data_IF_542466782439
#
_entry.id   IF_542466782439
#
_cell.length_a   1.000
_cell.length_b   1.000
_cell.length_c   1.000
_cell.angle_alpha   90.00
_cell.angle_beta   90.00
_cell.angle_gamma   90.00
#
_symmetry.space_group_name_H-M   'P 1'
#
loop_
_entity.id
_entity.type
_entity.pdbx_description
1 polymer ?
#
# COMPACT_ATOMS: atom_id res chain seq x y z
N UNK A 1 11.28 31.72 48.64
CA UNK A 1 10.18 31.54 47.77
C UNK A 1 10.67 30.18 46.99
N UNK A 2 9.03 29.67 47.50
CA UNK A 2 7.63 30.27 46.93
C UNK A 2 7.60 30.33 45.06
N UNK A 3 7.46 30.19 44.50
CA UNK A 3 6.01 28.93 43.95
C UNK A 3 5.52 28.63 42.23
N UNK A 4 5.59 27.55 42.15
CA UNK A 4 4.73 26.99 40.27
C UNK A 4 4.41 28.07 39.78
N UNK A 5 4.02 27.50 38.05
CA UNK A 5 3.63 26.95 37.85
C UNK A 5 3.85 26.14 36.23
N UNK A 6 2.64 25.59 35.63
CA UNK A 6 2.77 24.24 35.19
C UNK A 6 2.61 24.67 33.51
N UNK A 7 3.72 24.32 32.58
CA UNK A 7 2.66 23.93 31.20
C UNK A 7 3.00 23.05 30.03
N UNK A 8 2.27 22.29 29.51
CA UNK A 8 1.95 20.93 29.12
C UNK A 8 3.25 21.06 27.32
N UNK A 9 3.22 20.03 26.78
CA UNK A 9 4.24 19.50 26.05
C UNK A 9 4.52 18.09 25.39
N UNK A 10 4.08 17.33 24.30
CA UNK A 10 4.48 16.17 23.65
C UNK A 10 5.39 16.77 23.10
N UNK A 11 6.97 16.65 23.43
CA UNK A 11 7.82 16.06 22.46
C UNK A 11 8.20 14.75 21.93
N UNK A 12 7.29 14.52 20.66
CA UNK A 12 8.06 13.65 19.93
C UNK A 12 9.29 14.14 18.82
N UNK A 13 10.03 13.06 19.08
CA UNK A 13 11.60 13.62 18.36
C UNK A 13 10.93 13.33 16.72
N UNK A 14 11.24 14.58 15.84
CA UNK A 14 11.64 14.72 15.01
C UNK A 14 12.08 13.62 14.24
N UNK A 15 11.61 12.98 13.71
CA UNK A 15 12.23 11.63 12.71
C UNK A 15 13.06 12.58 11.69
N UNK A 16 14.22 12.88 12.14
CA UNK A 16 15.08 13.06 11.14
C UNK A 16 15.41 12.16 10.00
N UNK A 17 15.13 12.33 8.62
CA UNK A 17 15.25 10.91 7.49
C UNK A 17 16.55 11.19 7.22
N UNK A 18 17.53 12.08 7.35
CA UNK A 18 19.10 12.13 6.94
C UNK A 18 19.76 10.97 7.71
N UNK A 19 19.69 11.54 9.14
CA UNK A 19 20.70 10.28 9.80
C UNK A 19 20.28 9.08 9.62
N UNK A 20 18.99 8.49 9.33
CA UNK A 20 18.68 7.03 9.21
C UNK A 20 19.64 6.50 7.54
N UNK A 21 20.10 7.12 7.06
CA UNK A 21 20.64 6.81 5.63
C UNK A 21 22.19 6.37 5.32
N UNK A 22 22.62 7.02 6.24
CA UNK A 22 24.02 6.65 6.39
C UNK A 22 23.78 5.36 7.14
N UNK A 23 23.66 5.58 8.43
CA UNK A 23 23.25 4.36 9.07
C UNK A 23 22.85 2.97 8.69
N UNK A 24 22.58 2.80 7.21
CA UNK A 24 21.62 1.48 6.55
C UNK A 24 22.90 1.26 5.68
N UNK A 25 23.43 1.93 5.29
CA UNK A 25 24.91 1.68 4.25
C UNK A 25 25.90 0.91 4.66
N UNK A 26 25.47 0.01 5.87
CA UNK A 26 27.24 -0.15 6.88
C UNK A 26 26.93 -1.50 7.11
N UNK A 27 26.35 -2.06 7.14
CA UNK A 27 25.83 -3.14 7.59
C UNK A 27 25.83 -4.52 6.14
N UNK A 28 26.56 -5.98 6.47
CA UNK A 28 26.83 -7.28 6.15
C UNK A 28 25.89 -7.77 5.82
N UNK A 29 25.34 -8.62 5.13
CA UNK A 29 24.78 -10.29 4.70
C UNK A 29 23.35 -10.07 5.44
N UNK A 30 23.15 -9.82 6.89
CA UNK A 30 22.23 -9.39 7.44
C UNK A 30 21.10 -8.14 7.01
N UNK A 31 22.19 -7.47 5.68
CA UNK A 31 21.63 -6.28 4.85
C UNK A 31 20.53 -6.65 4.01
N UNK A 32 20.21 -7.96 3.60
CA UNK A 32 18.78 -8.62 3.36
C UNK A 32 17.71 -7.98 3.97
N UNK A 33 17.81 -8.07 5.40
CA UNK A 33 16.58 -7.59 6.05
C UNK A 33 16.38 -6.41 6.34
N UNK A 34 17.47 -5.35 5.53
CA UNK A 34 17.61 -3.89 5.52
C UNK A 34 16.86 -3.38 4.40
N UNK A 35 17.05 -4.12 3.13
CA UNK A 35 15.60 -3.87 2.24
C UNK A 35 14.28 -4.14 2.40
N UNK A 36 14.39 -5.37 2.73
CA UNK A 36 12.98 -5.84 3.22
C UNK A 36 12.34 -5.28 4.29
N UNK A 37 13.06 -4.63 5.85
CA UNK A 37 12.30 -3.85 6.66
C UNK A 37 11.74 -2.62 5.85
N UNK A 38 12.76 -2.18 5.44
CA UNK A 38 12.55 -0.82 4.52
C UNK A 38 11.55 -0.58 3.51
N UNK A 39 11.54 -1.54 2.92
CA UNK A 39 10.39 -2.20 1.54
C UNK A 39 8.98 -2.52 2.92
N UNK A 40 8.96 -2.97 3.70
CA UNK A 40 7.85 -3.08 5.02
C UNK A 40 7.45 -1.85 5.35
N UNK A 41 8.25 -1.00 5.80
CA UNK A 41 8.17 0.41 6.10
C UNK A 41 7.57 1.26 5.19
N UNK A 42 7.84 1.47 4.23
CA UNK A 42 7.20 2.05 3.16
C UNK A 42 6.23 1.36 2.53
N UNK A 43 5.76 0.36 2.96
CA UNK A 43 4.64 -0.18 2.16
C UNK A 43 3.39 -0.18 3.58
N UNK A 44 3.69 0.13 4.73
CA UNK A 44 2.67 0.26 5.90
C UNK A 44 3.01 1.67 5.40
N UNK A 45 3.62 2.94 5.46
CA UNK A 45 3.82 4.12 5.25
C UNK A 45 2.69 4.47 4.39
N UNK A 46 2.68 3.78 3.01
CA UNK A 46 1.65 4.14 1.19
C UNK A 46 0.60 3.24 1.66
N UNK A 47 0.23 2.50 2.95
CA UNK A 47 -1.33 2.26 3.15
C UNK A 47 -1.66 2.92 3.85
N UNK A 48 -1.22 3.78 4.74
CA UNK A 48 -1.72 5.07 5.81
C UNK A 48 -1.86 5.95 4.70
N UNK A 49 -1.29 6.36 3.93
CA UNK A 49 -1.44 7.37 2.52
C UNK A 49 -2.71 7.11 1.91
N UNK A 50 -2.93 5.98 1.41
CA UNK A 50 -3.96 5.60 0.90
C UNK A 50 -5.41 5.53 1.63
N UNK A 51 -4.98 5.00 2.68
CA UNK A 51 -6.17 5.23 3.57
C UNK A 51 -6.54 6.73 4.00
N UNK A 52 -5.50 7.61 4.22
CA UNK A 52 -5.71 9.07 4.09
C UNK A 52 -6.47 9.77 2.72
N UNK A 53 -6.30 8.83 1.44
CA UNK A 53 -6.94 9.41 0.47
C UNK A 53 -5.64 10.48 -0.14
N UNK A 54 -4.58 10.24 0.16
CA UNK A 54 -3.20 10.79 -0.24
C UNK A 54 -2.59 9.70 -1.36
N UNK A 55 -2.97 10.09 -2.45
CA UNK A 55 -2.72 9.03 -3.40
C UNK A 55 -0.91 8.78 -4.06
N UNK A 56 -0.75 10.44 -4.46
CA UNK A 56 0.24 10.21 -4.51
C UNK A 56 1.37 9.94 -3.84
N UNK A 57 1.25 9.83 -2.68
CA UNK A 57 2.34 9.53 -2.04
C UNK A 57 1.99 8.15 -1.30
N UNK A 58 1.19 7.80 -1.69
CA UNK A 58 1.24 6.28 -1.32
C UNK A 58 1.48 5.76 -2.45
N UNK A 59 1.36 6.02 -3.95
CA UNK A 59 2.29 5.34 -4.88
C UNK A 59 3.99 5.70 -5.16
N UNK A 60 4.00 6.66 -4.64
CA UNK A 60 5.83 6.95 -4.38
C UNK A 60 6.22 6.09 -3.10
N UNK A 61 5.67 5.66 -2.38
CA UNK A 61 5.97 4.81 -0.94
C UNK A 61 6.17 3.26 -1.22
N UNK A 62 4.45 2.77 -1.97
CA UNK A 62 4.40 1.92 -2.95
C UNK A 62 5.66 1.49 -3.85
N UNK A 63 5.60 2.55 -4.81
CA UNK A 63 7.04 2.29 -5.63
C UNK A 63 8.61 2.22 -4.79
N UNK A 64 8.55 2.93 -4.10
CA UNK A 64 9.93 2.61 -3.52
C UNK A 64 9.93 1.28 -2.56
N UNK A 65 9.17 0.92 -2.01
CA UNK A 65 8.89 -0.56 -1.47
C UNK A 65 9.24 -1.97 -2.63
N UNK A 66 8.37 -1.24 -3.39
CA UNK A 66 8.73 -2.13 -4.95
C UNK A 66 10.00 -2.03 -5.38
N UNK A 67 11.15 -1.15 -5.56
CA UNK A 67 12.15 -1.21 -6.06
C UNK A 67 13.26 -2.01 -4.68
N UNK A 68 13.03 -1.90 -3.88
CA UNK A 68 13.53 -2.46 -2.43
C UNK A 68 12.98 -3.60 -2.21
N UNK A 69 12.37 -4.58 -2.88
CA UNK A 69 11.61 -6.06 -3.08
C UNK A 69 10.91 -6.02 -4.53
N UNK A 70 11.34 -6.46 -5.60
CA UNK A 70 10.54 -6.45 -6.99
C UNK A 70 10.19 -7.56 -6.92
N UNK A 71 10.61 -8.83 -6.09
CA UNK A 71 9.88 -10.18 -6.19
C UNK A 71 9.14 -10.29 -4.85
N UNK A 72 8.68 -9.14 -3.57
CA UNK A 72 7.63 -9.04 -2.88
C UNK A 72 6.78 -8.90 -3.50
N UNK A 73 5.44 -9.30 -2.89
CA UNK A 73 4.07 -9.66 -3.59
C UNK A 73 3.52 -7.93 -3.17
N UNK A 74 3.61 -7.95 -1.33
CA UNK A 74 2.62 -6.42 -0.92
C UNK A 74 2.90 -5.08 -1.27
N UNK A 75 3.88 -5.10 -1.77
CA UNK A 75 4.01 -3.49 -2.73
C UNK A 75 3.25 -3.30 -3.46
N UNK A 76 3.15 -4.61 -4.93
CA UNK A 76 2.30 -5.16 -5.84
C UNK A 76 1.30 -4.87 -5.06
N UNK A 77 0.56 -6.00 -4.35
CA UNK A 77 -0.82 -5.11 -3.52
C UNK A 77 -1.12 -3.93 -3.68
N UNK A 78 -0.14 -3.28 -2.79
CA UNK A 78 -0.95 -1.89 -2.38
C UNK A 78 -0.85 -0.95 -3.78
N UNK A 79 0.11 -0.91 -4.37
CA UNK A 79 -0.21 -0.21 -6.00
C UNK A 79 -1.03 -0.74 -6.83
N UNK A 80 -1.70 -2.08 -6.97
CA UNK A 80 -2.92 -2.47 -7.20
C UNK A 80 -4.26 -1.84 -6.85
N UNK A 81 -4.28 -1.34 -5.53
CA UNK A 81 -5.24 -1.10 -4.27
C UNK A 81 -5.37 0.56 -4.57
N UNK A 82 -4.03 0.94 -4.64
CA UNK A 82 -4.23 2.71 -4.66
C UNK A 82 -4.61 3.08 -6.30
N UNK A 83 -4.20 2.39 -7.65
CA UNK A 83 -4.36 2.84 -8.54
C UNK A 83 -5.86 2.61 -8.82
N UNK A 84 -6.92 1.66 -8.61
CA UNK A 84 -8.40 0.76 -8.27
C UNK A 84 -9.09 1.96 -7.67
N UNK A 85 -8.41 2.48 -6.40
CA UNK A 85 -8.96 3.88 -5.76
C UNK A 85 -8.53 5.07 -6.49
N UNK A 86 -7.71 5.30 -7.40
CA UNK A 86 -7.56 6.58 -8.25
C UNK A 86 -8.73 6.51 -9.65
N UNK A 87 -9.15 5.12 -9.42
CA UNK A 87 -9.56 4.68 -11.33
C UNK A 87 -9.15 4.65 -12.28
N UNK A 88 -8.38 3.96 -11.77
CA UNK A 88 -6.81 3.77 -12.47
C UNK A 88 -6.80 2.32 -12.73
N UNK A 89 -8.09 1.72 -13.41
CA UNK A 89 -8.40 0.01 -13.16
C UNK A 89 -7.50 -1.09 -13.71
N UNK A 90 -7.18 -0.48 -14.83
CA UNK A 90 -6.38 -1.46 -15.73
C UNK A 90 -5.01 -1.45 -15.04
N UNK A 91 -4.52 -0.49 -14.78
CA UNK A 91 -3.10 -0.18 -14.32
C UNK A 91 -3.40 -1.05 -12.19
N UNK A 92 -4.19 -1.18 -11.84
CA UNK A 92 -4.44 -1.76 -11.07
C UNK A 92 -4.57 -3.00 -10.61
N UNK A 93 -5.04 -3.65 -11.86
CA UNK A 93 -5.26 -5.00 -12.00
C UNK A 93 -4.17 -5.52 -12.79
N UNK A 94 -3.13 -4.54 -13.41
CA UNK A 94 -1.79 -5.10 -13.96
C UNK A 94 -1.08 -5.49 -12.88
N UNK A 95 -1.04 -4.69 -11.82
CA UNK A 95 -0.48 -4.28 -10.40
C UNK A 95 -0.62 -5.90 -9.12
N UNK A 96 -1.98 -6.33 -9.48
CA UNK A 96 -2.75 -7.48 -8.95
C UNK A 96 -2.22 -9.28 -9.47
N UNK A 97 -1.96 -8.87 -10.48
CA UNK A 97 -1.27 -9.46 -11.82
C UNK A 97 0.14 -9.94 -11.43
N UNK A 98 0.92 -9.33 -11.25
CA UNK A 98 2.49 -8.97 -10.69
C UNK A 98 2.50 -9.56 -9.36
N UNK A 99 1.33 -9.35 -8.28
CA UNK A 99 1.12 -9.85 -6.97
C UNK A 99 1.11 -11.31 -6.95
N UNK A 100 0.12 -11.97 -7.98
CA UNK A 100 -0.15 -13.33 -8.10
C UNK A 100 1.00 -13.78 -8.79
N UNK A 101 1.82 -13.63 -9.51
CA UNK A 101 3.06 -13.90 -10.12
C UNK A 101 4.01 -13.94 -8.93
N UNK A 102 4.45 -13.25 -7.87
CA UNK A 102 4.72 -13.01 -6.79
C UNK A 102 4.48 -13.90 -5.88
N UNK A 103 3.60 -14.36 -5.71
CA UNK A 103 2.98 -15.43 -4.85
C UNK A 103 2.28 -15.17 -4.13
N UNK A 104 1.20 -13.98 -4.28
CA UNK A 104 -0.04 -13.63 -3.93
C UNK A 104 -1.55 -14.75 -4.55
N UNK A 105 -2.06 -14.86 -3.26
CA UNK A 105 -3.10 -15.88 -3.47
C UNK A 105 -4.34 -15.00 -3.94
N UNK A 106 -4.79 -15.80 -4.89
CA UNK A 106 -6.10 -15.18 -5.06
C UNK A 106 -7.14 -14.60 -4.24
N UNK A 107 -7.28 -15.63 -3.15
CA UNK A 107 -7.90 -15.30 -2.33
C UNK A 107 -7.36 -13.79 -1.78
N UNK A 108 -6.27 -14.02 -1.62
CA UNK A 108 -5.81 -12.40 -0.71
C UNK A 108 -6.50 -10.92 -1.72
N UNK A 109 -5.93 -11.53 -2.81
CA UNK A 109 -6.35 -10.13 -3.96
C UNK A 109 -7.91 -10.10 -3.51
N UNK A 110 -8.73 -11.28 -4.06
CA UNK A 110 -10.05 -10.79 -4.25
C UNK A 110 -10.47 -10.23 -2.71
N UNK A 111 -9.90 -10.54 -0.75
CA UNK A 111 -10.30 -9.73 -0.61
C UNK A 111 -9.67 -8.50 -0.08
N UNK A 112 -8.89 -7.97 -0.99
CA UNK A 112 -8.25 -6.58 -0.81
C UNK A 112 -9.27 -5.86 -1.83
N UNK A 113 -9.89 -6.55 -2.93
CA UNK A 113 -10.95 -5.75 -3.72
C UNK A 113 -12.10 -5.63 -3.28
N UNK A 114 -13.00 -7.12 -2.56
CA UNK A 114 -14.34 -6.86 -2.07
C UNK A 114 -13.46 -5.31 -0.86
N UNK A 115 -12.84 -5.25 0.11
CA UNK A 115 -12.88 -4.10 0.48
C UNK A 115 -12.64 -2.86 -0.36
N UNK A 116 -12.31 -2.82 -1.30
CA UNK A 116 -12.16 -1.55 -1.78
C UNK A 116 -13.78 -0.91 -2.38
N UNK A 117 -14.40 -2.27 -3.07
CA UNK A 117 -15.86 -2.57 -3.33
C UNK A 117 -16.45 -1.78 -1.83
N UNK A 118 -16.31 -2.22 -0.69
CA UNK A 118 -17.25 -1.99 0.15
C UNK A 118 -17.48 -0.67 0.81
N UNK A 119 -15.61 -0.27 0.44
CA UNK A 119 -15.94 1.42 0.96
C UNK A 119 -16.30 2.36 -0.12
N UNK A 120 -16.57 2.07 -1.70
CA UNK A 120 -16.32 2.37 -2.98
C UNK A 120 -17.86 3.00 -2.57
N UNK A 121 -18.22 4.26 -2.99
CA UNK A 121 -19.72 4.76 -3.16
C UNK A 121 -20.45 4.10 -4.60
N UNK A 122 -21.46 4.46 -4.56
CA UNK A 122 -22.99 3.20 -5.88
C UNK A 122 -21.89 3.53 -7.29
N UNK A 123 -21.47 4.33 -7.49
CA UNK A 123 -21.10 5.13 -8.94
C UNK A 123 -19.53 3.97 -9.28
N UNK A 124 -18.85 4.45 -8.16
CA UNK A 124 -17.77 4.00 -8.89
C UNK A 124 -17.71 2.46 -8.33
N UNK A 125 -18.58 2.21 -7.46
CA UNK A 125 -18.11 0.71 -7.03
C UNK A 125 -18.82 -0.25 -8.16
N UNK A 126 -20.09 0.39 -9.53
CA UNK A 126 -20.47 -0.29 -10.07
C UNK A 126 -18.97 -0.20 -11.58
N UNK A 127 -18.38 1.07 -11.56
CA UNK A 127 -17.52 1.33 -12.53
C UNK A 127 -16.63 -0.06 -12.12
N UNK A 128 -15.92 -0.06 -10.93
CA UNK A 128 -15.08 -1.26 -10.72
C UNK A 128 -15.51 -2.47 -11.18
N UNK A 129 -16.54 -2.95 -10.68
CA UNK A 129 -17.86 -4.23 -11.08
C UNK A 129 -17.70 -4.23 -12.59
N UNK A 130 -18.15 -3.83 -13.47
CA UNK A 130 -17.85 -3.47 -14.86
C UNK A 130 -16.74 -4.08 -15.15
N UNK A 131 -15.43 -2.97 -14.57
CA UNK A 131 -13.97 -3.79 -15.32
C UNK A 131 -13.70 -5.14 -15.31
N UNK A 132 -14.22 -5.55 -13.25
CA UNK A 132 -13.41 -6.70 -13.63
C UNK A 132 -14.44 -7.68 -14.11
N UNK A 133 -15.40 -7.76 -14.22
CA UNK A 133 -16.74 -8.74 -15.44
C UNK A 133 -15.95 -8.78 -16.57
N UNK A 134 -15.86 -7.43 -17.44
CA UNK A 134 -14.83 -7.20 -18.37
C UNK A 134 -13.59 -8.28 -18.58
N UNK A 135 -13.23 -7.87 -17.81
CA UNK A 135 -11.82 -8.70 -17.79
C UNK A 135 -11.55 -10.20 -17.65
N UNK A 136 -12.29 -10.52 -16.37
CA UNK A 136 -12.95 -11.86 -16.70
C UNK A 136 -14.17 -12.06 -15.50
N UNK A 137 -15.07 -12.37 -16.66
CA UNK A 137 -16.14 -12.75 -15.94
C UNK A 137 -16.52 -13.79 -15.13
N UNK A 138 -15.55 -14.96 -15.07
CA UNK A 138 -15.99 -16.39 -14.17
C UNK A 138 -15.10 -16.02 -13.14
N UNK A 139 -13.93 -15.28 -13.02
CA UNK A 139 -13.08 -15.10 -12.08
C UNK A 139 -13.20 -14.30 -10.95
N UNK A 140 -14.46 -13.10 -11.75
CA UNK A 140 -14.69 -11.94 -10.52
C UNK A 140 -16.13 -12.00 -10.72
N UNK A 141 -16.56 -12.90 -10.89
CA UNK A 141 -18.44 -13.54 -10.75
C UNK A 141 -19.02 -13.39 -9.27
N UNK A 142 -17.75 -13.40 -8.29
CA UNK A 142 -18.63 -13.23 -6.93
C UNK A 142 -18.56 -11.72 -7.02
N UNK A 143 -18.20 -10.70 -7.65
CA UNK A 143 -18.98 -9.20 -7.25
C UNK A 143 -19.91 -9.14 -7.67
N UNK A 144 -20.57 -9.94 -8.62
CA UNK A 144 -22.32 -9.80 -8.70
C UNK A 144 -23.03 -9.81 -7.74
N UNK A 145 -23.03 -10.28 -6.29
CA UNK A 145 -23.60 -10.91 -5.11
C UNK A 145 -23.03 -9.09 -3.98
N UNK A 146 -22.27 -8.24 -4.66
CA UNK A 146 -21.59 -6.87 -3.71
C UNK A 146 -22.29 -5.37 -3.74
#
# INVERSE_FOLDING_TARGET
MRNDVWLNGKNRPIFDGHVSHDLLISIPAARQKAPKLNSAICTTHGGVMRDLNHFDEALKFGGQAHALTPKDFRPCTLLGAVNIEMGDYLTGLDWYEKAKERGASERSINYDLRGILLRADKAKREEIKAVLLRVDSERYKWVRNL
#
